data_IF_565712859726
#
_entry.id   IF_565712859726
#
_cell.length_a   1.000
_cell.length_b   1.000
_cell.length_c   1.000
_cell.angle_alpha   90.00
_cell.angle_beta   90.00
_cell.angle_gamma   90.00
#
_symmetry.space_group_name_H-M   'P 1'
#
loop_
_entity.id
_entity.type
_entity.pdbx_description
1 polymer ?
#
# COMPACT_ATOMS: atom_id res chain seq x y z
N UNK A 1 -1.16 10.45 -1.46
CA UNK A 1 -2.44 10.28 -0.62
C UNK A 1 -3.67 10.52 -1.31
N UNK A 2 -4.90 9.86 -1.45
CA UNK A 2 -6.37 10.29 -1.95
C UNK A 2 -6.58 11.34 -0.89
N UNK A 3 -6.43 11.37 0.35
CA UNK A 3 -6.60 12.55 1.12
C UNK A 3 -6.20 13.99 0.44
N UNK A 4 -5.01 13.83 0.18
CA UNK A 4 -4.48 15.01 -0.31
C UNK A 4 -5.05 15.10 -1.91
N UNK A 5 -5.58 14.62 -2.86
CA UNK A 5 -6.10 14.66 -3.44
C UNK A 5 -7.29 15.12 -4.00
N UNK A 6 -8.08 14.71 -2.97
CA UNK A 6 -9.70 14.88 -2.94
C UNK A 6 -10.06 16.34 -2.00
N UNK A 7 -10.63 17.34 -3.15
CA UNK A 7 -11.11 18.35 -2.77
C UNK A 7 -12.21 18.43 -2.00
N UNK A 8 -13.19 17.96 -2.29
CA UNK A 8 -14.88 17.54 -2.04
C UNK A 8 -15.12 16.54 -2.26
N UNK A 9 -15.98 15.55 -1.41
CA UNK A 9 -16.88 13.94 -2.07
C UNK A 9 -18.27 14.80 -1.17
N UNK A 10 -19.10 14.11 -2.53
CA UNK A 10 -20.33 13.68 -1.94
C UNK A 10 -20.81 12.08 -1.83
N UNK A 11 -21.75 12.12 -1.29
CA UNK A 11 -22.32 10.68 -0.59
C UNK A 11 -23.60 10.69 -0.14
N UNK A 12 -24.45 9.64 -0.71
CA UNK A 12 -25.58 9.14 -0.39
C UNK A 12 -25.66 8.55 0.61
N UNK A 13 -26.33 8.85 1.88
CA UNK A 13 -26.77 8.28 3.14
C UNK A 13 -28.22 7.39 3.21
N UNK A 14 -28.41 6.71 4.01
CA UNK A 14 -30.08 6.58 4.74
C UNK A 14 -30.58 7.64 4.70
N UNK A 15 -29.73 8.42 5.51
CA UNK A 15 -30.47 9.60 6.42
C UNK A 15 -30.51 10.62 5.39
N UNK A 16 -29.85 10.90 4.51
CA UNK A 16 -29.85 12.03 3.19
C UNK A 16 -28.25 11.99 3.05
N UNK A 17 -28.38 13.34 2.01
CA UNK A 17 -27.02 13.72 1.27
C UNK A 17 -25.66 14.26 2.19
N UNK A 18 -24.10 13.75 1.96
CA UNK A 18 -23.39 14.12 2.60
C UNK A 18 -22.76 15.13 1.66
N UNK A 19 -22.85 16.09 1.71
CA UNK A 19 -21.80 16.99 1.16
C UNK A 19 -20.78 17.73 1.04
N UNK A 20 -19.38 18.12 0.85
CA UNK A 20 -18.75 19.27 1.26
C UNK A 20 -18.38 20.26 0.78
N UNK A 21 -18.17 21.42 0.80
CA UNK A 21 -17.91 22.70 0.70
C UNK A 21 -16.81 22.01 -0.39
N UNK A 22 -16.77 22.77 -1.34
CA UNK A 22 -14.86 22.77 -2.40
C UNK A 22 -14.44 24.22 -2.31
N UNK A 23 -13.68 23.89 -1.49
CA UNK A 23 -12.70 24.92 -0.46
C UNK A 23 -11.63 25.03 -0.89
N UNK A 24 -10.18 25.41 -0.68
CA UNK A 24 -8.88 25.31 -1.53
C UNK A 24 -8.16 24.99 0.24
N UNK A 25 -7.14 24.62 0.70
CA UNK A 25 -7.10 24.77 2.43
C UNK A 25 -8.37 25.08 3.12
N UNK A 26 -9.03 24.16 4.34
CA UNK A 26 -9.12 25.06 5.54
C UNK A 26 -9.24 24.20 6.75
N UNK A 27 -9.07 24.96 7.88
CA UNK A 27 -8.54 24.14 9.16
C UNK A 27 -9.99 24.62 10.10
N UNK A 28 -11.15 24.76 9.02
CA UNK A 28 -12.62 24.89 10.32
C UNK A 28 -13.53 23.92 10.75
N UNK A 29 -12.15 22.92 11.70
CA UNK A 29 -13.15 21.89 12.13
C UNK A 29 -12.38 20.70 11.64
N UNK A 30 -12.84 19.38 12.03
CA UNK A 30 -12.33 18.28 10.81
C UNK A 30 -13.12 18.25 10.01
N UNK A 31 -12.04 17.71 8.98
CA UNK A 31 -12.41 17.66 7.91
C UNK A 31 -13.83 16.35 7.88
N UNK A 32 -15.18 16.79 6.87
CA UNK A 32 -16.42 15.94 6.56
C UNK A 32 -15.62 14.56 5.58
N UNK A 33 -15.03 14.98 4.21
CA UNK A 33 -14.40 14.27 3.66
C UNK A 33 -13.78 13.35 4.13
N UNK A 34 -12.77 13.49 5.16
CA UNK A 34 -11.55 12.35 5.44
C UNK A 34 -12.39 11.45 6.44
N UNK A 35 -13.73 11.62 7.03
CA UNK A 35 -14.51 10.57 7.42
C UNK A 35 -15.59 9.40 6.18
N UNK A 36 -15.36 10.30 5.04
CA UNK A 36 -15.63 9.47 4.05
C UNK A 36 -15.05 8.57 3.54
N UNK A 37 -13.65 9.45 2.80
CA UNK A 37 -12.45 8.42 2.86
C UNK A 37 -12.14 7.61 3.69
N UNK A 38 -12.00 6.26 2.75
CA UNK A 38 -11.41 5.45 4.19
C UNK A 38 -12.80 4.44 4.34
N UNK A 39 -13.46 5.21 4.69
CA UNK A 39 -15.02 4.44 5.14
C UNK A 39 -15.15 3.12 4.38
N UNK A 40 -14.92 2.78 3.54
CA UNK A 40 -15.54 1.56 2.92
C UNK A 40 -16.34 1.34 2.63
N UNK A 41 -17.42 2.32 1.71
CA UNK A 41 -18.91 2.34 1.94
C UNK A 41 -19.70 2.18 2.95
N UNK A 42 -19.04 2.33 4.88
CA UNK A 42 -20.02 2.04 5.91
C UNK A 42 -20.86 2.90 5.98
N UNK A 43 -20.45 4.31 5.65
CA UNK A 43 -20.56 5.57 6.12
C UNK A 43 -21.79 6.17 4.84
N UNK A 44 -21.72 5.83 3.75
CA UNK A 44 -22.04 6.38 2.29
C UNK A 44 -21.36 5.38 1.08
N UNK A 45 -22.86 6.00 0.07
CA UNK A 45 -22.29 5.53 -0.95
C UNK A 45 -21.54 6.90 -1.58
N UNK A 46 -20.01 7.30 -2.03
CA UNK A 46 -19.80 8.07 -2.60
C UNK A 46 -20.11 8.45 -4.08
N UNK A 47 -21.13 9.08 -4.51
CA UNK A 47 -21.31 9.66 -5.84
C UNK A 47 -20.75 10.86 -7.07
N UNK A 48 -19.93 11.62 -6.15
CA UNK A 48 -19.51 12.66 -6.60
C UNK A 48 -17.70 12.85 -6.15
N UNK A 49 -16.97 13.24 -6.53
CA UNK A 49 -15.83 13.60 -6.14
C UNK A 49 -15.08 14.87 -7.25
N UNK A 50 -14.49 15.82 -6.45
CA UNK A 50 -13.74 16.84 -6.91
C UNK A 50 -12.42 16.65 -6.62
N UNK A 51 -11.66 16.14 -7.53
CA UNK A 51 -10.02 15.95 -7.69
C UNK A 51 -9.02 17.16 -8.09
N UNK A 52 -8.02 16.96 -7.03
CA UNK A 52 -7.03 18.07 -7.73
C UNK A 52 -6.32 17.35 -8.86
N UNK A 53 -6.34 17.83 -9.81
CA UNK A 53 -5.12 17.66 -10.87
C UNK A 53 -4.12 18.27 -10.85
N UNK A 54 -2.88 17.96 -11.40
CA UNK A 54 -1.95 18.49 -12.42
C UNK A 54 -1.79 18.63 -13.78
N UNK A 55 -0.91 19.71 -13.89
CA UNK A 55 -0.62 19.24 -15.54
C UNK A 55 0.34 18.17 -16.11
N UNK A 56 0.05 17.38 -17.61
CA UNK A 56 0.75 16.74 -17.72
C UNK A 56 2.29 16.64 -18.14
N UNK A 57 3.00 16.20 -17.46
CA UNK A 57 4.22 16.03 -17.54
C UNK A 57 5.03 15.75 -18.31
N UNK A 58 5.69 17.18 -19.06
CA UNK A 58 6.19 17.21 -20.57
C UNK A 58 7.99 16.41 -20.51
N UNK A 59 8.27 16.24 -19.43
CA UNK A 59 9.76 15.55 -19.15
C UNK A 59 9.14 14.57 -18.45
N UNK A 60 10.16 13.15 -18.61
CA UNK A 60 10.60 12.26 -17.68
C UNK A 60 11.75 11.98 -18.06
N UNK A 61 12.57 11.33 -17.36
CA UNK A 61 13.99 10.87 -16.34
C UNK A 61 13.54 9.87 -15.60
N UNK A 62 14.02 8.45 -16.07
CA UNK A 62 14.04 6.91 -14.80
C UNK A 62 15.67 6.47 -15.19
N UNK A 63 15.44 5.46 -13.97
CA UNK A 63 16.70 4.68 -13.90
C UNK A 63 15.92 3.41 -13.06
N UNK A 64 17.09 2.50 -13.12
CA UNK A 64 16.95 1.45 -12.60
C UNK A 64 18.23 0.72 -12.44
N UNK A 65 18.11 0.63 -11.34
CA UNK A 65 19.15 -0.06 -10.82
C UNK A 65 19.70 -1.53 -9.72
N UNK A 66 20.65 -2.26 -10.32
CA UNK A 66 20.89 -3.74 -9.09
C UNK A 66 21.47 -3.05 -8.04
N UNK A 67 20.94 -2.85 -7.06
CA UNK A 67 21.34 -3.23 -5.74
C UNK A 67 21.85 -4.30 -5.20
N UNK A 68 23.20 -4.09 -4.23
CA UNK A 68 23.73 -5.17 -3.52
C UNK A 68 22.61 -6.13 -2.48
N UNK A 69 21.85 -5.57 -1.83
CA UNK A 69 20.82 -6.56 -0.89
C UNK A 69 19.51 -5.64 -0.97
N UNK A 70 18.91 -6.28 -0.18
CA UNK A 70 17.34 -5.46 0.06
C UNK A 70 17.48 -4.17 1.00
N UNK A 71 18.41 -4.24 1.93
CA UNK A 71 18.55 -3.67 3.09
C UNK A 71 19.17 -2.42 2.70
N UNK A 72 20.25 -2.55 1.47
CA UNK A 72 20.62 -1.28 0.50
C UNK A 72 20.01 -0.39 -0.09
N UNK A 73 19.10 -1.70 -0.63
CA UNK A 73 18.03 -0.46 -1.81
C UNK A 73 17.03 0.13 -0.65
N UNK A 74 16.45 -0.51 0.71
CA UNK A 74 15.72 0.47 1.39
C UNK A 74 16.22 1.67 1.57
N UNK A 75 17.68 1.75 2.56
CA UNK A 75 18.72 2.47 2.63
C UNK A 75 18.72 3.50 1.65
N UNK A 76 19.06 3.33 0.52
CA UNK A 76 18.90 4.08 -0.89
C UNK A 76 17.73 4.61 -0.83
N UNK A 77 16.27 4.17 -0.98
CA UNK A 77 15.39 4.38 -1.09
C UNK A 77 14.95 6.16 0.16
N UNK A 78 15.39 5.36 1.56
CA UNK A 78 15.29 6.49 2.60
C UNK A 78 15.82 7.45 1.87
N UNK A 79 16.74 7.47 1.88
CA UNK A 79 18.23 8.80 1.71
C UNK A 79 17.22 9.55 0.31
N UNK A 80 16.96 8.95 -0.36
CA UNK A 80 16.16 9.56 -1.82
C UNK A 80 14.80 10.54 -1.18
N UNK A 81 14.54 9.41 -0.53
CA UNK A 81 13.15 10.33 0.04
C UNK A 81 13.00 11.82 0.90
N UNK A 82 14.37 11.90 2.04
CA UNK A 82 15.03 12.56 2.38
C UNK A 82 15.81 13.12 2.38
N UNK A 83 16.03 13.21 1.10
CA UNK A 83 16.85 14.39 0.63
C UNK A 83 16.26 15.77 -0.05
N UNK A 84 14.58 15.46 0.05
CA UNK A 84 13.95 16.45 -0.19
C UNK A 84 13.63 16.73 -1.91
N UNK A 85 14.04 15.80 -2.69
CA UNK A 85 13.87 14.80 -3.94
C UNK A 85 12.25 14.43 -4.18
N UNK A 86 11.38 14.74 -4.85
CA UNK A 86 10.22 14.41 -5.35
C UNK A 86 10.08 13.67 -6.46
N UNK A 87 10.99 12.31 -6.16
CA UNK A 87 10.39 11.08 -7.13
C UNK A 87 8.47 10.78 -7.53
N UNK A 88 8.60 10.99 -8.91
CA UNK A 88 7.04 10.52 -9.17
C UNK A 88 7.05 8.34 -8.97
N UNK A 89 7.73 8.15 -8.85
CA UNK A 89 8.34 6.58 -9.11
C UNK A 89 9.64 6.08 -8.17
N UNK A 90 9.15 5.57 -6.89
CA UNK A 90 10.22 4.82 -6.04
C UNK A 90 10.20 3.61 -5.98
N UNK A 91 10.94 2.46 -6.41
CA UNK A 91 10.24 1.24 -6.22
C UNK A 91 11.29 0.00 -5.84
N UNK A 92 11.40 -0.61 -4.95
CA UNK A 92 12.68 -1.95 -4.68
C UNK A 92 11.57 -3.08 -4.80
N UNK A 93 12.09 -3.94 -5.62
CA UNK A 93 11.96 -4.79 -5.97
C UNK A 93 12.60 -6.19 -5.09
N UNK A 94 12.39 -7.26 -4.79
CA UNK A 94 13.46 -8.13 -4.86
C UNK A 94 13.65 -9.35 -5.86
N UNK A 95 15.20 -9.86 -5.45
CA UNK A 95 15.51 -10.24 -6.93
C UNK A 95 14.57 -11.34 -7.39
N UNK A 96 13.99 -12.43 -6.84
CA UNK A 96 13.32 -13.23 -6.94
C UNK A 96 11.72 -12.95 -7.85
N UNK A 97 11.51 -11.65 -7.98
CA UNK A 97 10.28 -10.79 -8.28
C UNK A 97 10.62 -9.93 -9.20
N UNK A 98 12.33 -9.32 -9.72
CA UNK A 98 12.72 -8.77 -10.09
C UNK A 98 12.94 -9.57 -11.60
N UNK A 99 12.69 -8.53 -12.96
CA UNK A 99 12.64 -9.23 -14.03
C UNK A 99 14.31 -9.56 -14.32
N UNK A 100 14.51 -10.24 -15.04
CA UNK A 100 15.92 -11.10 -15.54
C UNK A 100 16.72 -12.02 -14.65
N UNK A 101 17.82 -13.05 -14.64
CA UNK A 101 18.52 -13.78 -14.17
C UNK A 101 19.39 -13.16 -12.49
N UNK A 102 19.34 -12.21 -12.23
CA UNK A 102 20.05 -11.73 -11.53
C UNK A 102 19.07 -11.43 -10.24
N UNK A 103 19.45 -12.45 -9.15
CA UNK A 103 18.94 -12.15 -7.90
C UNK A 103 18.75 -10.84 -7.05
N UNK A 104 20.10 -10.23 -7.56
CA UNK A 104 19.82 -9.09 -6.60
C UNK A 104 18.90 -7.82 -6.46
N UNK A 105 17.70 -7.47 -5.56
CA UNK A 105 17.05 -6.51 -6.06
C UNK A 105 17.03 -5.49 -6.88
N UNK A 106 15.83 -5.32 -7.57
CA UNK A 106 16.01 -4.30 -8.63
C UNK A 106 15.46 -2.81 -7.72
N UNK A 107 15.92 -1.83 -7.96
CA UNK A 107 15.49 -0.34 -7.36
C UNK A 107 15.02 0.32 -8.92
N UNK A 108 14.09 0.83 -8.59
CA UNK A 108 13.21 1.79 -9.78
C UNK A 108 13.20 3.27 -9.46
N UNK A 109 13.37 4.29 -10.11
CA UNK A 109 13.94 5.52 -9.80
C UNK A 109 12.83 6.36 -10.62
N UNK A 110 12.23 7.28 -10.97
CA UNK A 110 11.60 8.02 -11.87
C UNK A 110 11.03 9.43 -11.14
N UNK A 111 11.22 10.47 -12.41
CA UNK A 111 10.63 11.68 -12.26
C UNK A 111 10.47 12.04 -13.48
N UNK A 112 9.23 13.38 -13.10
CA UNK A 112 8.18 13.93 -14.05
C UNK A 112 7.86 15.10 -13.77
N UNK A 113 8.19 15.84 -14.89
CA UNK A 113 7.27 17.49 -14.42
C UNK A 113 7.20 18.23 -16.06
N UNK A 114 7.25 19.58 -15.38
CA UNK A 114 7.01 20.29 -16.53
C UNK A 114 8.21 21.42 -16.67
N UNK A 115 9.25 20.82 -16.41
CA UNK A 115 10.80 21.24 -16.78
C UNK A 115 11.45 20.15 -17.02
N UNK A 116 12.62 19.93 -16.88
CA UNK A 116 13.96 18.87 -17.53
C UNK A 116 14.19 18.38 -16.06
N UNK A 117 14.24 16.98 -15.69
CA UNK A 117 14.28 16.42 -14.30
C UNK A 117 15.45 15.80 -14.51
N UNK A 118 16.14 15.65 -14.98
CA UNK A 118 17.36 14.99 -15.41
C UNK A 118 18.27 15.40 -14.21
N UNK A 119 18.77 16.48 -13.37
CA UNK A 119 19.75 17.13 -12.78
C UNK A 119 18.86 16.04 -11.42
N UNK A 120 17.76 15.72 -11.57
CA UNK A 120 16.90 15.17 -9.76
C UNK A 120 17.51 13.98 -10.44
N UNK A 121 17.09 13.39 -11.31
CA UNK A 121 17.47 11.79 -11.15
C UNK A 121 18.88 11.84 -11.20
N UNK A 122 19.74 12.46 -11.56
CA UNK A 122 21.33 12.51 -11.09
C UNK A 122 21.74 12.46 -10.04
N UNK A 123 20.98 13.45 -9.32
CA UNK A 123 20.82 13.81 -7.47
C UNK A 123 20.63 12.65 -6.88
N UNK A 124 19.60 11.47 -7.21
CA UNK A 124 18.94 10.80 -6.90
C UNK A 124 20.08 9.49 -6.60
N UNK A 125 20.44 9.24 -7.85
CA UNK A 125 21.63 8.41 -8.38
C UNK A 125 22.67 8.28 -7.54
N UNK A 126 23.19 10.09 -7.30
CA UNK A 126 24.20 9.96 -6.54
C UNK A 126 23.86 9.78 -4.90
N UNK A 127 22.33 9.29 -4.18
CA UNK A 127 22.34 8.55 -3.18
C UNK A 127 22.47 7.26 -3.12
N UNK A 128 22.51 6.48 -4.81
CA UNK A 128 22.21 4.91 -4.35
C UNK A 128 24.09 4.54 -4.48
N UNK A 129 23.45 3.60 -4.05
CA UNK A 129 24.84 2.52 -4.44
C UNK A 129 23.98 1.29 -5.39
N UNK A 130 24.52 1.04 -6.49
CA UNK A 130 24.01 0.04 -7.67
C UNK A 130 24.35 0.30 -8.56
N UNK A 131 24.30 -0.94 -9.47
CA UNK A 131 24.57 -1.28 -10.73
C UNK A 131 23.51 -0.79 -12.19
N UNK A 132 24.14 0.42 -13.09
CA UNK A 132 22.96 0.82 -13.96
C UNK A 132 22.23 -0.56 -14.89
N UNK A 133 21.22 -0.54 -14.88
CA UNK A 133 20.47 -1.42 -15.76
C UNK A 133 19.92 -0.53 -16.52
N UNK A 134 20.19 -1.29 -18.24
CA UNK A 134 19.41 -0.46 -19.43
C UNK A 134 17.76 -0.84 -19.64
N UNK A 135 17.31 -1.79 -18.76
CA UNK A 135 15.92 -2.08 -18.73
C UNK A 135 15.35 -2.49 -17.80
N UNK A 136 14.27 -3.33 -17.52
CA UNK A 136 13.87 -3.75 -16.02
C UNK A 136 11.84 -2.97 -15.62
N UNK A 137 11.99 -1.36 -15.57
CA UNK A 137 10.87 -1.07 -15.44
C UNK A 137 9.65 -1.48 -16.30
N UNK A 138 10.03 -1.69 -17.04
CA UNK A 138 8.65 -1.62 -18.78
C UNK A 138 8.40 -3.20 -18.41
N UNK A 139 8.78 -4.04 -18.29
CA UNK A 139 9.13 -5.56 -18.12
C UNK A 139 8.67 -6.02 -16.63
N UNK A 140 8.51 -5.27 -15.44
CA UNK A 140 7.73 -5.37 -14.20
C UNK A 140 6.54 -4.85 -14.13
N UNK A 141 6.36 -4.02 -15.11
CA UNK A 141 5.54 -2.90 -15.45
C UNK A 141 4.05 -3.83 -15.76
N UNK A 142 4.81 -4.44 -17.02
CA UNK A 142 3.78 -5.96 -17.87
C UNK A 142 3.53 -6.85 -16.99
N UNK A 143 4.27 -7.62 -16.40
CA UNK A 143 4.19 -8.67 -15.81
C UNK A 143 3.55 -8.36 -14.53
N UNK A 144 3.14 -7.19 -13.66
CA UNK A 144 1.88 -6.88 -12.84
C UNK A 144 0.67 -6.85 -13.16
N UNK A 145 0.26 -6.15 -14.60
CA UNK A 145 -0.59 -6.62 -15.71
C UNK A 145 -1.17 -8.16 -15.86
N UNK A 146 -0.25 -9.18 -15.51
CA UNK A 146 -0.57 -10.27 -15.68
C UNK A 146 -0.99 -11.10 -14.64
N UNK A 147 -0.40 -10.07 -13.29
CA UNK A 147 -0.32 -11.02 -12.20
C UNK A 147 -1.69 -11.79 -11.65
N UNK A 148 -2.65 -11.14 -11.64
CA UNK A 148 -3.89 -11.76 -11.61
C UNK A 148 -4.65 -12.79 -12.09
N UNK A 149 -4.33 -13.25 -13.38
CA UNK A 149 -4.27 -14.43 -14.06
C UNK A 149 -3.48 -15.39 -14.01
N UNK A 150 -2.03 -15.11 -13.25
CA UNK A 150 -1.15 -16.39 -12.81
C UNK A 150 -1.10 -16.91 -11.87
N UNK A 151 -2.09 -15.66 -10.55
CA UNK A 151 -2.58 -16.41 -8.97
C UNK A 151 -3.55 -17.54 -9.21
N UNK A 152 -4.52 -17.14 -10.33
CA UNK A 152 -5.70 -18.16 -10.53
C UNK A 152 -5.29 -19.54 -11.29
N UNK A 153 -3.94 -19.34 -12.09
CA UNK A 153 -3.27 -20.28 -12.45
C UNK A 153 -2.57 -21.68 -11.07
N UNK A 154 -1.75 -20.08 -10.56
CA UNK A 154 -1.34 -21.30 -9.05
C UNK A 154 -2.09 -21.98 -8.43
N UNK A 155 -3.17 -20.82 -8.06
CA UNK A 155 -4.31 -21.91 -7.48
C UNK A 155 -5.11 -22.91 -7.93
N UNK A 156 -5.00 -23.16 -8.93
CA UNK A 156 -5.24 -24.33 -9.70
C UNK A 156 -4.59 -25.43 -9.74
N UNK A 157 -3.18 -25.32 -9.63
CA UNK A 157 -2.09 -25.93 -9.21
C UNK A 157 -1.70 -26.25 -7.85
N UNK A 158 -2.39 -26.14 -7.11
CA UNK A 158 -2.66 -26.35 -5.56
C UNK A 158 -1.17 -25.74 -4.84
N UNK A 159 -1.29 -24.28 -5.33
CA UNK A 159 0.19 -23.10 -4.49
C UNK A 159 -1.45 -22.02 -4.09
N UNK A 160 -1.32 -21.97 -3.30
CA UNK A 160 -1.51 -20.74 -2.32
C UNK A 160 -0.55 -19.50 -2.74
N UNK A 161 -1.39 -18.76 -3.53
CA UNK A 161 -0.68 -17.33 -3.26
C UNK A 161 -1.41 -16.24 -2.57
N UNK A 162 -1.09 -15.56 -1.86
CA UNK A 162 -1.38 -14.71 -0.94
C UNK A 162 -1.12 -13.54 -1.15
N UNK A 163 -1.09 -12.23 -0.91
CA UNK A 163 -0.47 -10.98 -0.27
C UNK A 163 -1.01 -10.18 0.90
N UNK A 164 -0.03 -9.61 1.14
CA UNK A 164 0.03 -8.80 2.74
C UNK A 164 0.84 -7.60 2.48
N UNK A 165 0.32 -6.45 3.01
CA UNK A 165 0.71 -4.88 2.76
C UNK A 165 0.24 -4.68 3.74
N UNK A 166 1.77 -3.68 4.26
CA UNK A 166 1.37 -2.79 5.45
C UNK A 166 2.43 -1.58 5.42
N UNK A 167 2.09 -0.57 6.36
CA UNK A 167 3.17 0.58 6.03
C UNK A 167 3.63 0.48 7.99
N UNK A 168 4.83 1.22 8.04
CA UNK A 168 5.77 1.29 9.43
C UNK A 168 7.07 2.03 9.38
N UNK A 169 7.08 2.56 9.97
CA UNK A 169 8.40 3.62 10.16
C UNK A 169 10.16 3.16 9.78
N UNK A 170 10.68 3.93 9.38
CA UNK A 170 12.15 3.48 9.31
C UNK A 170 12.79 2.77 9.68
N UNK A 171 12.82 2.80 11.44
CA UNK A 171 13.61 1.85 12.22
C UNK A 171 13.02 0.57 12.56
N UNK A 172 11.98 0.56 12.33
CA UNK A 172 10.78 -0.63 12.25
C UNK A 172 11.04 -2.04 11.18
N UNK A 173 11.06 -1.33 10.14
CA UNK A 173 11.03 -2.40 8.72
C UNK A 173 11.73 -3.41 8.86
N UNK A 174 13.09 -2.95 8.75
CA UNK A 174 13.66 -4.46 8.96
C UNK A 174 13.10 -5.24 9.91
N UNK A 175 13.30 -5.46 11.10
CA UNK A 175 12.29 -6.20 12.05
C UNK A 175 10.84 -6.82 11.94
N UNK A 176 10.26 -6.23 11.02
CA UNK A 176 8.96 -6.65 10.68
C UNK A 176 8.90 -7.08 9.68
N UNK A 177 9.85 -7.41 8.51
CA UNK A 177 10.26 -7.98 7.57
C UNK A 177 10.68 -9.42 7.75
N UNK A 178 11.50 -9.52 9.08
CA UNK A 178 12.01 -10.73 9.25
C UNK A 178 11.21 -11.53 9.96
N UNK A 179 10.52 -10.74 10.99
CA UNK A 179 9.02 -11.52 11.54
C UNK A 179 7.90 -12.19 10.80
N UNK A 180 7.84 -11.47 9.79
CA UNK A 180 6.80 -12.18 8.68
C UNK A 180 7.13 -13.03 7.99
N UNK A 181 8.70 -13.23 7.82
CA UNK A 181 9.45 -14.22 6.75
C UNK A 181 9.27 -15.72 8.41
N UNK A 182 9.66 -15.27 9.12
CA UNK A 182 9.62 -16.42 10.18
C UNK A 182 8.48 -16.77 10.75
N UNK A 183 7.15 -16.52 10.60
CA UNK A 183 5.90 -17.19 10.41
C UNK A 183 5.01 -17.60 9.25
N UNK A 184 6.02 -17.46 8.03
CA UNK A 184 5.15 -18.08 6.82
C UNK A 184 6.21 -19.69 6.72
N UNK A 185 5.23 -20.62 6.21
CA UNK A 185 6.47 -21.37 6.12
C UNK A 185 5.99 -21.51 4.67
N UNK A 186 6.94 -21.30 3.59
CA UNK A 186 7.02 -20.81 2.42
C UNK A 186 7.55 -20.39 1.81
N UNK A 187 7.68 -19.78 0.52
CA UNK A 187 8.39 -18.63 -0.21
C UNK A 187 7.80 -16.88 -0.19
N UNK A 188 8.75 -16.10 0.73
CA UNK A 188 8.16 -15.25 1.01
C UNK A 188 9.07 -14.21 0.09
N UNK A 189 8.07 -13.12 -0.76
CA UNK A 189 8.99 -11.93 -1.06
C UNK A 189 8.66 -10.56 -0.60
N UNK A 190 9.13 -9.63 -0.28
CA UNK A 190 8.82 -8.53 -0.53
C UNK A 190 9.41 -6.99 -1.26
N UNK A 191 8.31 -6.30 -1.74
CA UNK A 191 8.73 -5.39 -2.15
C UNK A 191 8.45 -4.10 -1.84
N UNK A 192 8.74 -2.90 -1.93
CA UNK A 192 8.43 -1.66 -1.61
C UNK A 192 8.00 -1.01 -2.94
N UNK A 193 6.51 -0.90 -2.60
CA UNK A 193 5.87 0.15 -4.02
C UNK A 193 5.48 1.09 -3.49
N UNK A 194 5.43 1.27 -2.27
CA UNK A 194 5.11 3.08 -1.89
C UNK A 194 6.01 3.13 -0.25
N UNK A 195 6.85 4.58 -0.69
CA UNK A 195 7.76 4.43 0.26
C UNK A 195 7.21 6.34 0.63
N UNK A 196 7.23 6.75 2.05
CA UNK A 196 7.58 7.99 2.48
C UNK A 196 8.50 8.42 3.54
N UNK A 197 9.06 9.95 3.69
CA UNK A 197 10.61 9.88 4.59
C UNK A 197 10.10 9.65 5.53
N UNK A 198 9.47 8.99 6.55
CA UNK A 198 9.25 8.42 7.77
C UNK A 198 8.73 6.98 7.93
N UNK A 199 8.68 6.45 6.47
CA UNK A 199 8.52 4.86 6.89
C UNK A 199 7.99 4.74 4.88
N UNK A 200 8.18 3.22 5.23
CA UNK A 200 7.38 2.24 4.06
C UNK A 200 6.43 1.42 3.76
N UNK A 201 5.70 1.17 3.09
CA UNK A 201 4.49 0.23 2.92
C UNK A 201 5.12 -0.96 2.42
N UNK A 202 5.66 -2.04 2.85
CA UNK A 202 6.54 -3.48 2.15
C UNK A 202 5.08 -3.70 1.96
N UNK A 203 5.07 -4.84 0.72
CA UNK A 203 4.31 -5.35 -0.15
C UNK A 203 4.78 -6.78 0.20
N UNK A 204 4.14 -7.50 0.22
CA UNK A 204 4.60 -9.22 0.92
C UNK A 204 3.71 -10.30 0.05
N UNK A 205 4.76 -11.15 -0.85
CA UNK A 205 3.95 -11.97 -1.75
C UNK A 205 4.31 -13.28 -0.80
N UNK A 206 2.93 -14.28 -0.87
CA UNK A 206 3.92 -15.67 0.26
C UNK A 206 3.18 -16.09 -1.41
N UNK A 207 4.01 -17.48 -1.26
CA UNK A 207 3.67 -18.62 -2.55
C UNK A 207 3.85 -20.10 -1.66
N UNK A 208 3.14 -20.96 -1.37
CA UNK A 208 3.30 -22.30 -1.18
C UNK A 208 2.06 -23.45 -1.22
N UNK A 209 2.97 -24.63 -1.38
CA UNK A 209 1.85 -26.07 -1.83
C UNK A 209 0.50 -26.19 -0.72
N UNK A 210 -0.21 -26.36 -0.78
CA UNK A 210 -1.66 -26.36 -0.39
C UNK A 210 -2.32 -27.84 -0.38
N UNK A 211 -2.89 -28.59 0.05
CA UNK A 211 -3.45 -29.81 -0.19
C UNK A 211 -4.81 -29.64 -0.38
N UNK A 212 -5.42 -29.99 -1.46
CA UNK A 212 -7.04 -30.02 -1.98
C UNK A 212 -8.01 -30.02 -1.09
N UNK A 213 -8.90 -29.20 -1.13
CA UNK A 213 -9.62 -29.41 0.47
C UNK A 213 -9.20 -28.08 1.65
N UNK A 214 -7.75 -27.79 1.97
CA UNK A 214 -7.60 -27.53 3.13
C UNK A 214 -6.63 -26.12 2.39
N UNK A 215 -7.49 -25.68 1.27
CA UNK A 215 -6.82 -24.02 1.10
C UNK A 215 -7.27 -22.88 2.03
N UNK A 216 -8.86 -23.11 2.42
CA UNK A 216 -9.34 -22.21 3.44
C UNK A 216 -8.80 -22.06 4.66
N UNK A 217 -8.47 -23.47 5.04
CA UNK A 217 -7.80 -23.24 6.28
C UNK A 217 -6.48 -22.75 6.17
N UNK A 218 -5.62 -23.37 5.58
CA UNK A 218 -4.55 -22.80 5.49
C UNK A 218 -4.54 -21.62 5.11
N UNK A 219 -5.05 -21.12 4.19
CA UNK A 219 -5.06 -19.28 4.26
C UNK A 219 -5.44 -18.17 5.35
N UNK A 220 -6.41 -19.05 6.16
CA UNK A 220 -6.86 -18.35 7.62
C UNK A 220 -5.53 -18.17 8.52
N UNK A 221 -4.84 -19.66 8.81
CA UNK A 221 -3.75 -19.50 9.40
C UNK A 221 -2.96 -18.75 9.11
N UNK A 222 -2.52 -18.59 7.87
CA UNK A 222 -0.90 -17.94 7.30
C UNK A 222 -2.33 -16.25 7.62
N UNK A 223 -2.88 -16.23 7.66
CA UNK A 223 -3.64 -14.73 7.55
C UNK A 223 -3.34 -14.05 9.08
N UNK A 224 -3.50 -15.13 9.88
CA UNK A 224 -3.94 -14.93 11.33
C UNK A 224 -2.11 -14.67 11.58
N UNK A 225 -1.15 -15.88 10.99
CA UNK A 225 0.14 -15.63 11.74
C UNK A 225 1.07 -13.93 10.82
N UNK A 226 0.42 -13.61 10.03
CA UNK A 226 1.20 -12.88 9.22
C UNK A 226 0.33 -11.69 10.31
N UNK A 227 -0.85 -11.18 10.03
CA UNK A 227 -1.29 -10.26 10.86
C UNK A 227 -0.67 -10.24 12.04
N UNK A 228 -1.00 -10.74 12.90
CA UNK A 228 -0.42 -11.14 14.38
C UNK A 228 1.37 -10.04 14.48
N UNK A 229 2.47 -10.93 13.51
CA UNK A 229 3.34 -10.43 13.18
C UNK A 229 3.47 -9.13 12.53
N UNK A 230 2.94 -8.33 11.82
CA UNK A 230 2.58 -6.75 11.46
C UNK A 230 2.43 -5.87 12.17
N UNK A 231 1.48 -6.27 13.42
CA UNK A 231 0.80 -5.57 14.38
C UNK A 231 1.92 -5.54 15.65
N UNK A 232 2.27 -6.82 15.81
CA UNK A 232 3.21 -6.84 17.04
C UNK A 232 4.49 -5.83 16.60
N UNK A 233 4.64 -5.72 15.36
CA UNK A 233 5.84 -5.42 15.16
C UNK A 233 5.63 -3.56 14.72
N UNK A 234 4.57 -2.96 15.08
CA UNK A 234 4.35 -1.76 14.93
C UNK A 234 3.82 -1.23 13.33
N UNK A 235 3.63 -2.51 12.85
CA UNK A 235 2.69 -2.15 11.08
C UNK A 235 1.34 -1.88 11.48
N UNK A 236 1.11 -1.35 10.46
CA UNK A 236 -0.52 -1.08 10.23
C UNK A 236 -1.13 -2.82 9.55
N UNK A 237 -1.91 -2.98 9.78
CA UNK A 237 -2.95 -4.17 9.58
C UNK A 237 -2.93 -4.23 7.82
N UNK A 238 -2.94 -2.72 7.52
CA UNK A 238 -3.13 -2.71 5.97
C UNK A 238 -3.03 -1.52 5.28
N UNK A 239 -2.50 -1.00 4.66
CA UNK A 239 -2.18 0.28 4.01
C UNK A 239 -3.05 0.63 3.13
N UNK A 240 -3.23 -0.31 1.66
CA UNK A 240 -4.27 -0.01 0.90
C UNK A 240 -5.19 -0.94 0.39
N UNK A 241 -5.26 -2.37 1.04
CA UNK A 241 -5.73 -3.33 0.42
C UNK A 241 -7.60 -3.55 1.25
N UNK A 242 -7.76 -2.43 1.67
CA UNK A 242 -9.16 -2.33 2.79
C UNK A 242 -8.89 -3.57 4.14
N UNK A 243 -9.41 -2.77 5.14
CA UNK A 243 -9.69 -3.17 6.45
C UNK A 243 -10.80 -4.63 6.09
N UNK A 244 -11.78 -4.41 5.46
CA UNK A 244 -12.84 -5.52 5.10
C UNK A 244 -13.67 -6.01 6.09
N UNK A 245 -13.59 -6.94 6.57
CA UNK A 245 -14.47 -8.02 7.22
C UNK A 245 -12.85 -8.84 7.96
N UNK A 246 -12.08 -9.44 6.92
CA UNK A 246 -11.12 -10.44 6.86
C UNK A 246 -9.44 -9.69 7.97
N UNK A 247 -9.35 -8.24 8.06
CA UNK A 247 -8.54 -7.24 9.10
C UNK A 247 -9.36 -6.88 10.01
N UNK A 248 -11.05 -7.12 10.78
CA UNK A 248 -11.35 -6.09 11.07
C UNK A 248 -10.53 -6.66 13.01
N UNK A 249 -10.36 -8.00 13.59
CA UNK A 249 -9.99 -8.40 14.83
C UNK A 249 -8.32 -7.44 15.01
N UNK A 250 -7.76 -7.25 14.14
CA UNK A 250 -6.64 -6.03 14.08
C UNK A 250 -6.58 -5.09 13.96
N UNK A 251 -7.55 -4.47 13.30
CA UNK A 251 -8.26 -2.95 13.05
C UNK A 251 -8.07 -2.38 14.15
N UNK A 252 -9.27 -3.24 15.44
CA UNK A 252 -9.91 -3.32 16.34
C UNK A 252 -8.63 -2.99 17.91
N UNK A 253 -7.48 -3.62 17.64
CA UNK A 253 -6.61 -3.84 18.35
C UNK A 253 -5.51 -1.96 18.27
N UNK A 254 -5.69 -2.51 16.93
CA UNK A 254 -4.46 -1.15 16.32
C UNK A 254 -5.55 0.03 16.67
N UNK A 255 -6.75 0.61 15.90
CA UNK A 255 -7.39 1.58 16.25
C UNK A 255 -7.53 2.09 18.22
N UNK A 256 -7.56 3.54 18.20
CA UNK A 256 -7.74 4.06 19.74
C UNK A 256 -9.28 3.48 20.02
N UNK A 257 -9.46 3.07 21.30
CA UNK A 257 -11.21 2.86 21.56
C UNK A 257 -11.95 3.68 21.49
N UNK A 258 -11.88 4.65 22.01
CA UNK A 258 -12.27 6.17 21.74
C UNK A 258 -12.90 6.52 20.36
N UNK A 259 -11.89 6.31 19.21
CA UNK A 259 -12.13 6.35 18.01
C UNK A 259 -13.20 5.40 17.40
N UNK A 260 -13.02 4.00 18.07
CA UNK A 260 -14.31 2.98 17.44
C UNK A 260 -15.37 3.22 17.83
N UNK A 261 -15.64 4.18 19.13
CA UNK A 261 -16.97 4.91 19.46
C UNK A 261 -17.35 5.99 18.48
N UNK A 262 -17.09 7.26 18.54
CA UNK A 262 -17.45 8.23 17.25
C UNK A 262 -17.48 7.24 16.22
N UNK A 263 -16.91 6.29 15.27
CA UNK A 263 -16.81 5.69 13.99
C UNK A 263 -18.04 5.06 14.55
N UNK A 264 -18.92 3.96 14.90
CA UNK A 264 -20.24 3.50 15.77
C UNK A 264 -20.83 4.68 15.62
N UNK A 265 -21.12 5.29 16.26
CA UNK A 265 -21.95 6.94 16.88
C UNK A 265 -22.01 7.55 15.03
N UNK A 266 -21.28 8.01 14.32
CA UNK A 266 -21.32 8.44 12.76
C UNK A 266 -22.43 7.18 12.25
N UNK A 267 -21.80 5.54 11.83
CA UNK A 267 -22.66 4.98 11.49
C UNK A 267 -24.06 5.01 11.99
N UNK A 268 -24.17 5.18 13.17
CA UNK A 268 -26.04 4.77 13.89
C UNK A 268 -26.94 6.76 13.49
N UNK A 269 -25.52 7.22 12.91
CA UNK A 269 -26.25 8.86 12.50
C UNK A 269 -26.60 8.74 11.49
N UNK A 270 -25.58 8.47 10.75
CA UNK A 270 -26.05 8.08 9.02
C UNK A 270 -26.92 7.09 8.40
N UNK A 271 -26.79 6.12 9.10
CA UNK A 271 -27.46 4.71 8.53
C UNK A 271 -27.40 4.18 9.52
N UNK A 272 -28.85 4.07 10.32
CA UNK A 272 -29.95 3.85 11.58
C UNK A 272 -30.44 2.56 11.06
N UNK A 273 -30.30 2.53 10.40
CA UNK A 273 -31.02 0.82 9.43
C UNK A 273 -30.19 -0.62 9.25
N UNK A 274 -28.61 -0.21 9.50
CA UNK A 274 -27.13 -0.62 9.28
C UNK A 274 -27.10 -1.41 7.73
N UNK A 275 -27.75 -0.70 6.71
CA UNK A 275 -27.69 -1.09 5.69
C UNK A 275 -26.81 -1.40 4.78
N UNK A 276 -25.67 0.07 5.15
CA UNK A 276 -24.56 -0.32 4.19
C UNK A 276 -23.44 -1.23 5.00
N UNK A 277 -23.00 -1.83 4.24
CA UNK A 277 -21.43 -2.79 4.45
C UNK A 277 -21.53 -3.24 5.43
N UNK A 278 -22.30 -4.08 5.88
CA UNK A 278 -22.74 -4.31 7.36
C UNK A 278 -21.47 -5.48 8.00
N UNK A 279 -20.61 -5.21 9.07
CA UNK A 279 -19.77 -6.20 9.23
C UNK A 279 -18.28 -5.54 8.81
N UNK A 280 -17.87 -4.41 7.63
CA UNK A 280 -16.83 -4.04 7.68
C UNK A 280 -16.35 -3.27 8.22
N UNK A 281 -15.37 -3.09 8.66
CA UNK A 281 -14.68 -1.85 9.58
C UNK A 281 -15.03 -2.30 11.39
N UNK A 282 -15.76 -3.13 11.24
CA UNK A 282 -16.99 -3.65 12.11
C UNK A 282 -17.47 -3.04 12.77
N UNK A 283 -18.55 -2.62 11.69
CA UNK A 283 -19.42 -1.69 12.00
C UNK A 283 -20.56 -2.47 11.59
#
# INVERSE_FOLDING_TARGET
HIDDMAESVRAITPSGAWESRRLPASGAGPSPDRMLLGSEGTLGVITQAWLRVMAEPTHRARATLRVPNFTAGCDAIRSVLQSGLQPSNCRLIEGLEAPGSDDRPLLILGFEGGVDVNSQLQAALGLCDGELQDSGAAQWRDGFLEAPYLRDTLISLGILAETFETAVTWDRLPALIEAVRAVVRGRVTCRLTHAYPDGAAPYFTVLMPVERGAEVETWDRIKRSVSDALLANGGTITHHHAVGRDHVPWYQQQRPALFGNVLRAAKDAVDPGRLLNPGVLGL
#
